data_IF_331897595336
#
_entry.id   IF_331897595336
#
_cell.length_a   1.000
_cell.length_b   1.000
_cell.length_c   1.000
_cell.angle_alpha   90.00
_cell.angle_beta   90.00
_cell.angle_gamma   90.00
#
_symmetry.space_group_name_H-M   'P 1'
#
loop_
_entity.id
_entity.type
_entity.pdbx_description
1 polymer ?
#
# COMPACT_ATOMS: atom_id res chain seq x y z
N UNK A 1 23.42 10.42 -8.78
CA UNK A 1 22.70 10.22 -7.35
C UNK A 1 22.38 11.60 -6.85
N UNK A 2 21.36 12.30 -7.16
CA UNK A 2 20.45 13.27 -6.68
C UNK A 2 20.22 13.33 -5.43
N UNK A 3 20.77 13.54 -4.54
CA UNK A 3 20.27 13.71 -3.10
C UNK A 3 18.60 14.04 -3.26
N UNK A 4 17.47 13.51 -2.51
CA UNK A 4 16.35 14.14 -2.57
C UNK A 4 16.87 15.32 -1.34
N UNK A 5 17.14 16.51 -1.89
CA UNK A 5 17.80 17.95 -0.92
C UNK A 5 16.41 18.45 0.13
N UNK A 6 15.17 17.97 -0.26
CA UNK A 6 14.26 18.82 0.56
C UNK A 6 13.13 17.37 1.43
N UNK A 7 13.76 16.45 2.29
CA UNK A 7 12.71 15.72 2.67
C UNK A 7 12.62 16.23 4.40
N UNK A 8 11.32 16.95 4.08
CA UNK A 8 10.87 17.19 5.66
C UNK A 8 9.78 15.93 5.84
N UNK A 9 10.98 15.46 7.08
CA UNK A 9 9.71 14.15 8.26
C UNK A 9 8.31 14.68 8.32
N UNK A 10 8.93 15.99 9.33
CA UNK A 10 7.79 16.83 9.69
C UNK A 10 6.35 17.02 9.02
N UNK A 11 6.45 17.34 8.03
CA UNK A 11 5.59 17.59 7.10
C UNK A 11 4.81 16.51 6.28
N UNK A 12 5.55 15.40 6.19
CA UNK A 12 4.74 13.90 5.91
C UNK A 12 4.11 13.56 7.17
N UNK A 13 4.71 13.54 8.39
CA UNK A 13 3.96 13.55 9.57
C UNK A 13 2.98 13.90 9.99
N UNK A 14 2.58 15.29 9.51
CA UNK A 14 1.58 16.04 9.53
C UNK A 14 0.60 16.06 9.08
N UNK A 15 1.14 15.77 7.51
CA UNK A 15 0.14 15.64 6.48
C UNK A 15 -0.68 14.06 7.26
N UNK A 16 -0.13 13.16 6.70
CA UNK A 16 -0.77 11.75 7.29
C UNK A 16 -1.30 12.31 8.34
N UNK A 17 -1.57 12.76 9.49
CA UNK A 17 -1.71 12.91 11.27
C UNK A 17 -3.62 13.72 10.78
N UNK A 18 -3.33 14.54 10.11
CA UNK A 18 -4.23 15.93 9.68
C UNK A 18 -4.96 14.92 8.29
N UNK A 19 -4.65 14.46 7.32
CA UNK A 19 -5.69 13.89 6.29
C UNK A 19 -5.63 12.37 5.95
N UNK A 20 -4.40 11.96 6.42
CA UNK A 20 -4.58 10.34 6.58
C UNK A 20 -3.91 9.55 5.31
N UNK A 21 -3.00 10.66 4.18
CA UNK A 21 -2.33 10.49 3.04
C UNK A 21 -1.53 11.53 3.25
N UNK A 22 -0.25 10.97 1.86
CA UNK A 22 0.06 12.06 1.21
C UNK A 22 0.10 11.82 -0.39
N UNK A 23 0.93 12.43 -1.09
CA UNK A 23 1.95 12.11 -2.70
C UNK A 23 3.56 12.63 -2.47
N UNK A 24 4.19 12.20 -3.22
CA UNK A 24 5.64 12.15 -3.47
C UNK A 24 5.92 11.88 -5.01
N UNK A 25 5.94 12.90 -5.77
CA UNK A 25 6.72 12.78 -6.93
C UNK A 25 8.25 12.26 -6.90
N UNK A 26 8.83 11.69 -7.70
CA UNK A 26 10.32 11.80 -8.27
C UNK A 26 11.18 10.87 -6.50
N UNK A 27 10.75 10.27 -6.23
CA UNK A 27 11.20 9.02 -5.34
C UNK A 27 12.13 7.96 -5.49
N UNK A 28 12.23 7.60 -6.72
CA UNK A 28 12.57 6.20 -7.42
C UNK A 28 13.44 6.71 -8.67
N UNK A 29 14.40 6.70 -9.23
CA UNK A 29 14.85 6.40 -10.57
C UNK A 29 14.27 5.72 -11.36
N UNK A 30 13.94 6.37 -12.25
CA UNK A 30 13.71 5.30 -13.84
C UNK A 30 14.04 3.93 -14.07
N UNK A 31 15.64 4.20 -13.65
CA UNK A 31 16.34 2.94 -13.65
C UNK A 31 15.52 1.68 -12.61
N UNK A 32 15.76 2.44 -11.25
CA UNK A 32 15.13 1.32 -10.21
C UNK A 32 13.81 1.13 -10.88
N UNK A 33 12.53 2.24 -11.29
CA UNK A 33 11.51 1.28 -11.50
C UNK A 33 11.61 0.40 -12.77
N UNK A 34 12.22 0.60 -14.21
CA UNK A 34 12.40 -0.62 -14.62
C UNK A 34 13.35 -1.68 -14.13
N UNK A 35 13.60 -1.34 -13.45
CA UNK A 35 14.49 -3.23 -12.64
C UNK A 35 13.35 -3.80 -11.77
N UNK A 36 12.48 -2.89 -11.29
CA UNK A 36 11.02 -3.23 -10.10
C UNK A 36 10.28 -4.12 -11.66
N UNK A 37 9.90 -3.08 -12.08
CA UNK A 37 9.12 -3.50 -13.21
C UNK A 37 9.17 -5.47 -14.30
N UNK A 38 10.76 -4.90 -14.50
CA UNK A 38 11.41 -6.74 -15.21
C UNK A 38 11.37 -7.57 -14.26
N UNK A 39 11.60 -7.23 -12.63
CA UNK A 39 11.89 -8.40 -11.76
C UNK A 39 10.24 -8.98 -11.33
N UNK A 40 9.41 -8.11 -11.27
CA UNK A 40 7.79 -8.36 -11.38
C UNK A 40 7.19 -9.46 -12.41
N UNK A 41 7.49 -8.93 -13.69
CA UNK A 41 7.31 -9.54 -15.52
C UNK A 41 8.04 -11.03 -15.17
N UNK A 42 9.28 -11.40 -14.71
CA UNK A 42 9.81 -12.20 -14.40
C UNK A 42 9.54 -12.91 -13.53
N UNK A 43 8.15 -12.89 -12.64
CA UNK A 43 7.83 -13.96 -11.57
C UNK A 43 7.44 -15.13 -12.02
N UNK A 44 7.65 -16.28 -11.57
CA UNK A 44 6.91 -17.62 -12.04
C UNK A 44 5.92 -18.24 -11.63
N UNK A 45 4.93 -18.86 -12.68
CA UNK A 45 3.80 -18.93 -12.48
C UNK A 45 3.46 -19.32 -10.79
N UNK A 46 2.70 -19.16 -10.15
CA UNK A 46 2.57 -19.50 -8.47
C UNK A 46 0.97 -19.29 -8.20
N UNK A 47 0.80 -19.99 -7.56
CA UNK A 47 -0.67 -19.50 -6.45
C UNK A 47 -0.78 -18.08 -6.45
N UNK A 48 0.28 -17.37 -5.97
CA UNK A 48 0.88 -15.69 -5.42
C UNK A 48 0.50 -15.10 -6.50
N UNK A 49 0.70 -15.65 -7.74
CA UNK A 49 0.88 -14.36 -9.23
C UNK A 49 -0.18 -14.91 -9.91
N UNK A 50 -1.39 -13.78 -10.12
CA UNK A 50 -2.10 -13.59 -11.19
C UNK A 50 -1.67 -13.04 -12.67
N UNK A 51 -1.83 -13.75 -13.66
CA UNK A 51 -1.34 -13.94 -15.20
C UNK A 51 -2.19 -14.13 -15.99
N UNK A 52 -2.14 -12.88 -16.81
CA UNK A 52 -3.28 -13.56 -18.41
C UNK A 52 -1.89 -13.45 -19.16
N UNK A 53 -2.21 -12.17 -20.10
CA UNK A 53 -1.04 -12.05 -21.15
C UNK A 53 0.34 -11.07 -20.68
N UNK A 54 -0.10 -10.50 -19.55
CA UNK A 54 0.85 -9.63 -18.10
C UNK A 54 0.70 -10.33 -17.14
N UNK A 55 1.55 -10.45 -15.81
CA UNK A 55 1.40 -10.16 -14.27
C UNK A 55 0.39 -9.45 -13.89
N UNK A 56 -0.73 -9.16 -13.66
CA UNK A 56 -1.52 -8.28 -13.28
C UNK A 56 -2.05 -8.20 -11.55
N UNK A 57 -1.13 -9.09 -11.05
CA UNK A 57 -1.51 -8.92 -9.13
C UNK A 57 -0.75 -10.33 -8.90
N UNK A 58 -0.03 -9.59 -7.68
CA UNK A 58 0.74 -10.18 -6.95
C UNK A 58 0.56 -10.44 -5.52
N UNK A 59 0.30 -11.37 -4.59
CA UNK A 59 0.19 -11.49 -3.16
C UNK A 59 1.26 -11.91 -2.77
N UNK A 60 1.62 -11.75 -0.98
CA UNK A 60 2.49 -12.04 -0.79
C UNK A 60 3.83 -11.89 -1.52
N UNK A 61 4.19 -11.00 -1.71
CA UNK A 61 5.84 -9.87 -2.86
C UNK A 61 6.78 -10.43 -2.35
N UNK A 62 6.62 -9.21 -0.62
CA UNK A 62 7.90 -9.85 -0.24
C UNK A 62 8.70 -10.78 0.03
N UNK A 63 7.73 -12.27 -0.32
CA UNK A 63 7.97 -13.52 -0.34
C UNK A 63 8.83 -14.04 -1.68
N UNK A 64 8.75 -13.48 -2.56
CA UNK A 64 8.51 -14.20 -3.59
C UNK A 64 9.46 -13.66 -4.72
N UNK A 65 9.52 -11.80 -4.31
CA UNK A 65 10.23 -11.15 -5.21
C UNK A 65 11.65 -10.40 -4.24
N UNK A 66 12.23 -11.02 -4.45
CA UNK A 66 13.77 -10.25 -3.87
C UNK A 66 14.02 -8.43 -4.26
N UNK A 67 13.82 -8.42 -4.95
CA UNK A 67 13.46 -6.42 -5.77
C UNK A 67 12.52 -6.14 -4.92
N UNK A 68 11.47 -6.43 -4.38
CA UNK A 68 10.29 -6.10 -3.71
C UNK A 68 10.89 -5.76 -2.02
N UNK A 69 11.61 -6.73 -1.79
CA UNK A 69 12.52 -6.73 -0.08
C UNK A 69 13.32 -5.28 -0.22
N UNK A 70 14.10 -5.85 -1.05
CA UNK A 70 15.06 -4.45 -1.68
C UNK A 70 14.25 -3.15 -1.20
N UNK A 71 13.07 -3.40 -2.35
CA UNK A 71 12.60 -2.14 -2.06
C UNK A 71 11.92 -1.11 -0.91
N UNK A 72 11.41 -2.14 -0.27
CA UNK A 72 11.23 -2.53 1.22
C UNK A 72 11.78 -1.75 2.16
N UNK A 73 13.27 -2.12 2.25
CA UNK A 73 14.39 -1.14 2.54
C UNK A 73 15.29 -0.18 2.02
N UNK A 74 14.91 0.27 1.13
CA UNK A 74 15.35 1.51 0.07
C UNK A 74 14.96 2.49 1.30
N UNK A 75 16.12 3.53 1.52
CA UNK A 75 16.22 4.57 2.18
C UNK A 75 15.17 5.53 1.47
N UNK A 76 14.40 5.49 0.38
CA UNK A 76 14.08 6.47 -0.42
C UNK A 76 12.36 6.90 -0.29
N UNK A 77 12.39 5.23 0.19
CA UNK A 77 10.96 4.68 0.23
C UNK A 77 10.54 4.59 1.50
N UNK A 78 11.63 4.01 2.38
CA UNK A 78 11.43 4.21 4.05
C UNK A 78 11.39 5.09 4.91
N UNK A 79 11.96 6.17 4.63
CA UNK A 79 12.02 7.40 5.28
C UNK A 79 10.03 7.95 5.35
N UNK A 80 9.86 7.58 4.29
CA UNK A 80 8.34 8.08 4.65
C UNK A 80 7.82 7.47 5.66
N UNK A 81 7.82 5.60 5.62
CA UNK A 81 7.32 4.86 6.79
C UNK A 81 7.69 5.44 8.00
N UNK A 82 9.17 6.19 7.96
CA UNK A 82 9.86 6.24 9.26
C UNK A 82 9.40 7.45 9.69
N UNK A 83 9.19 8.53 9.14
CA UNK A 83 8.41 9.58 9.08
C UNK A 83 7.18 9.99 9.81
N UNK A 84 6.09 8.92 9.63
CA UNK A 84 4.77 8.11 10.35
C UNK A 84 4.96 7.78 11.76
N UNK A 85 5.58 6.59 11.31
CA UNK A 85 6.13 5.50 12.43
C UNK A 85 6.97 5.35 13.46
N UNK A 86 8.12 6.67 12.92
CA UNK A 86 9.20 6.35 14.10
C UNK A 86 10.18 5.33 13.24
N UNK A 87 11.76 4.92 13.70
CA UNK A 87 12.57 5.02 13.09
C UNK A 87 12.51 3.21 13.14
N UNK A 88 11.74 2.46 14.11
CA UNK A 88 11.58 0.82 14.60
C UNK A 88 10.41 0.49 13.39
N UNK A 89 10.19 1.24 11.81
CA UNK A 89 9.01 0.59 11.20
C UNK A 89 9.84 -0.56 10.06
N UNK A 90 9.18 -1.30 10.10
CA UNK A 90 9.48 -2.57 9.23
C UNK A 90 8.37 -2.85 8.68
N UNK A 91 8.61 -3.37 6.94
CA UNK A 91 7.48 -3.69 6.30
C UNK A 91 7.11 -5.04 6.53
N UNK A 92 5.76 -5.58 6.69
CA UNK A 92 4.80 -6.65 6.89
C UNK A 92 4.21 -7.18 6.24
N UNK A 93 4.08 -6.78 4.53
CA UNK A 93 3.16 -7.01 3.36
C UNK A 93 3.68 -6.24 2.09
N UNK A 94 3.85 -6.87 1.12
CA UNK A 94 3.58 -6.11 -0.29
C UNK A 94 2.56 -7.11 -0.81
N UNK A 95 2.07 -6.04 -1.89
CA UNK A 95 1.08 -6.39 -3.01
C UNK A 95 1.49 -6.23 -4.39
N UNK A 96 1.33 -6.44 -5.79
CA UNK A 96 1.77 -5.78 -6.60
C UNK A 96 0.20 -6.15 -7.41
N UNK A 97 -0.54 -4.84 -7.94
CA UNK A 97 -1.74 -4.51 -9.00
C UNK A 97 -1.12 -3.84 -10.24
N UNK A 98 -1.64 -4.19 -11.36
CA UNK A 98 -1.48 -3.83 -12.98
C UNK A 98 -2.70 -3.72 -13.03
N UNK A 99 -2.95 -2.44 -13.70
CA UNK A 99 -4.71 -2.41 -14.61
C UNK A 99 -4.08 -2.14 -15.71
N UNK A 100 -4.52 -3.16 -16.52
CA UNK A 100 -4.15 -3.44 -18.04
C UNK A 100 -5.59 -3.61 -18.40
N UNK A 101 -5.41 -3.31 -20.01
CA UNK A 101 -7.31 -3.57 -20.63
C UNK A 101 -7.82 -5.14 -20.59
N UNK A 102 -7.23 -5.99 -20.46
CA UNK A 102 -7.62 -7.33 -20.31
C UNK A 102 -7.73 -8.00 -18.24
N UNK A 103 -7.57 -7.14 -17.37
CA UNK A 103 -7.38 -6.75 -16.38
C UNK A 103 -7.58 -5.20 -15.48
N UNK A 104 -8.58 -5.22 -15.90
CA UNK A 104 -9.16 -3.76 -15.44
C UNK A 104 -10.58 -3.81 -14.60
N UNK A 105 -10.29 -2.98 -13.47
CA UNK A 105 -11.18 -3.03 -12.60
C UNK A 105 -11.47 -1.70 -11.76
N UNK A 106 -12.57 -1.70 -11.11
CA UNK A 106 -12.96 -0.69 -10.19
C UNK A 106 -12.83 -1.55 -8.52
N UNK A 107 -12.25 -0.48 -7.57
CA UNK A 107 -12.43 -0.42 -6.25
C UNK A 107 -13.66 0.28 -5.97
N UNK A 108 -14.81 0.12 -5.20
CA UNK A 108 -15.53 0.55 -4.29
C UNK A 108 -14.80 1.69 -3.40
N UNK A 109 -15.41 2.15 -2.92
CA UNK A 109 -15.18 3.29 -1.33
C UNK A 109 -14.74 1.78 -0.46
N UNK A 110 -13.83 2.07 0.40
CA UNK A 110 -13.02 1.37 1.22
C UNK A 110 -12.11 1.55 2.10
N UNK A 111 -11.72 0.85 3.44
CA UNK A 111 -10.55 0.54 4.19
C UNK A 111 -9.97 -0.45 4.05
N UNK A 112 -8.68 -0.22 4.03
CA UNK A 112 -7.77 -1.58 3.80
C UNK A 112 -8.06 -2.58 5.28
N UNK A 113 -8.51 -3.50 5.28
CA UNK A 113 -9.19 -4.26 6.49
C UNK A 113 -8.57 -5.04 6.89
N UNK A 114 -7.43 -5.69 6.31
CA UNK A 114 -6.82 -6.98 6.89
C UNK A 114 -5.60 -6.40 7.15
N UNK A 115 -5.05 -7.26 8.08
CA UNK A 115 -3.32 -7.78 8.06
C UNK A 115 -3.20 -9.08 7.63
N UNK A 116 -1.91 -9.50 7.05
CA UNK A 116 -0.94 -10.68 7.23
C UNK A 116 -0.16 -11.00 8.55
N UNK A 117 -0.49 -12.33 8.73
CA UNK A 117 -0.05 -12.85 9.87
C UNK A 117 0.46 -14.68 9.74
N UNK A 118 1.64 -15.24 10.59
CA UNK A 118 2.20 -16.40 10.12
C UNK A 118 1.19 -17.53 10.49
N UNK A 119 -0.13 -17.35 11.30
CA UNK A 119 -0.45 -18.42 12.01
C UNK A 119 -2.11 -17.82 12.29
N UNK A 120 -3.10 -18.67 11.93
CA UNK A 120 -4.24 -18.26 13.17
C UNK A 120 -4.39 -18.63 14.48
N UNK A 121 -4.55 -17.62 15.04
CA UNK A 121 -4.74 -17.52 16.77
C UNK A 121 -6.05 -16.83 17.32
N UNK A 122 -6.77 -17.24 17.94
CA UNK A 122 -7.81 -16.79 18.64
C UNK A 122 -7.53 -15.43 19.91
N UNK A 123 -7.93 -14.36 18.83
CA UNK A 123 -7.10 -13.01 19.84
C UNK A 123 -8.47 -12.07 20.05
N UNK A 124 -9.10 -11.79 21.11
CA UNK A 124 -9.86 -10.74 20.83
C UNK A 124 -9.91 -9.79 20.16
N UNK A 125 -11.17 -9.42 19.94
CA UNK A 125 -11.08 -8.30 18.03
C UNK A 125 -10.52 -8.53 17.16
N UNK A 126 -10.00 -9.88 16.91
CA UNK A 126 -9.42 -9.93 15.31
C UNK A 126 -10.13 -11.02 15.08
N UNK A 127 -11.61 -10.29 14.03
CA UNK A 127 -11.94 -11.02 13.20
C UNK A 127 -12.00 -12.06 11.66
N UNK A 128 -13.04 -12.55 10.96
CA UNK A 128 -12.83 -12.08 9.65
C UNK A 128 -11.54 -12.86 9.04
N UNK A 129 -10.96 -14.26 10.18
CA UNK A 129 -10.31 -14.47 9.41
C UNK A 129 -10.15 -15.50 7.63
N UNK A 130 -9.40 -15.58 6.98
CA UNK A 130 -9.41 -16.12 5.59
C UNK A 130 -7.94 -16.73 5.40
N UNK A 131 -8.03 -17.34 4.19
CA UNK A 131 -6.19 -17.97 3.98
C UNK A 131 -6.08 -17.22 2.36
N UNK A 132 -5.31 -16.57 2.10
CA UNK A 132 -4.73 -16.33 0.16
C UNK A 132 -3.34 -16.71 0.25
N UNK A 133 -3.34 -17.14 -1.03
CA UNK A 133 -2.25 -18.03 -1.26
C UNK A 133 -1.17 -18.33 -0.06
N UNK A 134 -1.65 -19.06 0.53
CA UNK A 134 -1.20 -20.41 2.03
C UNK A 134 -1.16 -19.52 2.93
N UNK A 135 -1.22 -17.61 3.13
CA UNK A 135 -1.08 -16.75 4.03
C UNK A 135 -1.95 -16.50 4.67
N UNK A 136 -2.16 -16.28 5.59
CA UNK A 136 -3.62 -16.64 7.09
C UNK A 136 -3.68 -14.67 6.86
N UNK A 137 -4.83 -14.17 6.92
CA UNK A 137 -5.44 -12.88 6.72
C UNK A 137 -6.24 -12.98 8.20
N UNK A 138 -6.32 -11.34 8.74
CA UNK A 138 -7.05 -11.18 9.72
C UNK A 138 -7.60 -9.79 9.15
N UNK A 139 -9.01 -9.59 10.18
CA UNK A 139 -9.24 -7.93 10.23
C UNK A 139 -9.08 -7.94 11.53
N UNK A 140 -7.90 -6.93 12.13
CA UNK A 140 -7.80 -6.53 13.18
C UNK A 140 -8.61 -5.18 14.26
N UNK A 141 -8.69 -5.01 15.58
CA UNK A 141 -8.68 -3.59 15.41
C UNK A 141 -8.35 -2.52 15.02
N UNK A 142 -9.66 -1.58 14.91
CA UNK A 142 -8.92 -0.60 14.07
C UNK A 142 -7.58 0.46 14.68
N UNK A 143 -7.24 0.05 15.88
CA UNK A 143 -6.17 0.65 16.45
C UNK A 143 -5.09 0.29 15.57
N UNK A 144 -4.71 -0.85 15.65
CA UNK A 144 -3.70 -1.83 14.48
C UNK A 144 -3.48 -0.91 13.65
N UNK A 145 -4.21 -0.51 12.43
CA UNK A 145 -4.71 -0.47 11.07
C UNK A 145 -4.23 1.00 11.39
N UNK A 146 -4.74 2.00 12.31
CA UNK A 146 -4.33 3.51 13.04
C UNK A 146 -2.97 3.64 12.97
N UNK A 147 -1.95 2.25 13.06
CA UNK A 147 -0.62 2.42 13.59
C UNK A 147 0.45 1.71 12.64
N UNK A 148 -0.48 1.76 11.40
CA UNK A 148 0.57 1.69 9.94
C UNK A 148 0.15 2.43 9.00
N UNK A 149 1.53 2.04 7.83
CA UNK A 149 1.00 3.04 6.74
C UNK A 149 1.87 2.08 5.37
N UNK A 150 0.40 2.17 4.42
CA UNK A 150 0.80 1.78 3.28
C UNK A 150 1.40 3.27 2.22
N UNK A 151 2.58 2.30 1.81
CA UNK A 151 3.51 2.93 0.55
C UNK A 151 3.18 2.62 -0.75
N UNK A 152 2.49 3.35 -1.53
CA UNK A 152 2.04 2.75 -2.70
C UNK A 152 2.64 3.53 -3.75
N UNK A 153 4.02 2.52 -4.62
CA UNK A 153 5.41 3.07 -5.09
C UNK A 153 4.23 2.75 -6.61
N UNK A 154 4.18 4.23 -7.57
CA UNK A 154 4.21 3.99 -8.78
C UNK A 154 5.29 3.70 -9.57
N UNK A 155 5.08 2.61 -10.72
CA UNK A 155 5.52 2.24 -11.54
C UNK A 155 5.45 3.11 -12.90
N UNK A 156 4.42 3.72 -12.82
CA UNK A 156 3.31 4.34 -14.12
C UNK A 156 3.39 4.98 -14.09
N UNK A 157 3.54 6.52 -14.82
CA UNK A 157 2.49 7.33 -14.59
C UNK A 157 0.78 7.35 -14.17
N UNK A 158 0.33 8.12 -12.94
CA UNK A 158 -0.93 7.67 -12.97
C UNK A 158 -1.78 8.70 -12.64
N UNK A 159 -2.17 9.44 -14.25
CA UNK A 159 -2.86 10.68 -14.97
C UNK A 159 -4.36 10.66 -14.54
N UNK A 160 -5.42 11.15 -14.57
CA UNK A 160 -7.11 11.03 -14.30
C UNK A 160 -7.57 9.73 -14.86
N UNK A 161 -7.10 9.70 -16.25
CA UNK A 161 -7.71 8.58 -17.26
C UNK A 161 -6.96 7.04 -16.90
N UNK A 162 -6.25 7.41 -16.01
CA UNK A 162 -5.50 5.91 -15.47
C UNK A 162 -5.66 5.11 -14.22
N UNK A 163 -7.07 5.45 -13.63
CA UNK A 163 -7.49 4.79 -12.56
C UNK A 163 -6.68 5.27 -11.37
N UNK A 164 -6.71 6.59 -10.87
CA UNK A 164 -5.58 6.71 -9.52
C UNK A 164 -6.43 6.85 -8.63
N UNK A 165 -5.45 6.49 -7.56
CA UNK A 165 -6.29 6.32 -6.17
C UNK A 165 -7.17 8.06 -5.83
N UNK A 166 -8.46 7.44 -5.43
CA UNK A 166 -9.08 8.59 -4.89
C UNK A 166 -9.16 8.54 -3.15
N UNK A 167 -9.16 9.61 -2.28
CA UNK A 167 -9.17 9.49 -0.94
C UNK A 167 -10.34 10.40 -0.21
N UNK A 168 -11.24 10.09 0.87
CA UNK A 168 -11.22 11.06 1.71
C UNK A 168 -10.27 11.68 2.56
N UNK A 169 -10.14 12.81 2.60
CA UNK A 169 -9.09 13.15 3.45
C UNK A 169 -9.50 13.34 4.79
N UNK A 170 -9.09 12.66 6.23
CA UNK A 170 -8.83 13.05 7.58
C UNK A 170 -10.09 11.63 7.78
N UNK A 171 -10.96 10.90 7.10
CA UNK A 171 -11.41 9.63 7.55
C UNK A 171 -11.01 8.37 8.19
N UNK A 172 -9.55 8.79 8.49
CA UNK A 172 -8.69 7.56 9.39
C UNK A 172 -9.14 7.63 10.26
N UNK A 173 -9.65 8.96 10.92
CA UNK A 173 -9.47 9.36 12.20
C UNK A 173 -10.72 8.91 13.10
N UNK A 174 -11.11 7.90 12.29
CA UNK A 174 -12.85 7.68 12.92
C UNK A 174 -12.55 6.61 12.99
N UNK A 175 -11.71 5.53 12.87
CA UNK A 175 -11.98 4.42 13.13
C UNK A 175 -12.26 3.65 11.88
N UNK A 176 -13.64 2.11 12.27
CA UNK A 176 -14.35 1.92 11.09
C UNK A 176 -15.35 2.74 10.64
N UNK A 177 -15.42 2.51 9.23
CA UNK A 177 -17.09 3.66 8.69
C UNK A 177 -17.78 2.77 7.73
N UNK A 178 -18.07 1.67 7.94
CA UNK A 178 -18.78 0.50 7.06
C UNK A 178 -20.53 1.39 7.17
N UNK A 179 -21.44 2.26 7.88
CA UNK A 179 -22.29 2.48 7.61
C UNK A 179 -22.31 3.86 7.47
N UNK A 180 -21.60 4.64 7.52
CA UNK A 180 -20.87 6.19 7.44
C UNK A 180 -20.51 6.69 6.08
N UNK A 181 -20.21 5.81 5.29
CA UNK A 181 -19.51 6.30 3.74
C UNK A 181 -20.26 7.37 3.05
N UNK A 182 -21.70 7.20 2.79
CA UNK A 182 -22.22 8.41 2.12
C UNK A 182 -22.45 9.72 2.72
N UNK A 183 -22.46 9.47 3.89
CA UNK A 183 -22.39 10.42 4.66
C UNK A 183 -20.78 11.39 4.65
N UNK A 184 -19.55 10.31 4.95
CA UNK A 184 -18.16 11.37 4.40
C UNK A 184 -18.39 11.86 3.26
N UNK A 185 -19.01 11.36 2.30
CA UNK A 185 -18.68 12.20 0.63
C UNK A 185 -19.85 13.23 0.59
N UNK A 186 -20.26 13.46 1.40
CA UNK A 186 -21.18 14.62 1.46
C UNK A 186 -20.51 15.71 2.00
N UNK A 187 -19.92 15.14 2.85
CA UNK A 187 -18.94 16.33 4.00
C UNK A 187 -17.46 16.34 3.62
N UNK A 188 -17.07 15.74 2.85
CA UNK A 188 -15.41 15.93 2.62
C UNK A 188 -15.34 15.71 0.83
N UNK A 189 -14.51 16.86 0.14
CA UNK A 189 -14.68 16.52 -0.79
C UNK A 189 -13.37 15.32 -0.88
N UNK A 190 -13.69 13.86 -2.48
CA UNK A 190 -12.59 13.39 -2.70
C UNK A 190 -11.63 14.58 -3.04
N UNK A 191 -10.30 13.57 -3.25
CA UNK A 191 -8.88 13.57 -4.10
C UNK A 191 -8.17 12.79 -4.65
N UNK A 192 -8.31 13.19 -6.05
CA UNK A 192 -7.47 12.39 -6.95
C UNK A 192 -6.52 12.64 -6.60
N UNK A 193 -5.63 11.18 -6.15
CA UNK A 193 -3.92 11.53 -6.18
C UNK A 193 -3.63 10.96 -7.25
N UNK A 194 -3.04 11.84 -8.48
CA UNK A 194 -1.77 11.75 -9.28
C UNK A 194 -0.63 11.41 -8.89
N UNK A 195 0.20 10.65 -9.92
CA UNK A 195 1.32 10.76 -9.45
C UNK A 195 2.15 10.21 -10.66
N UNK A 196 3.30 10.55 -11.04
CA UNK A 196 4.29 10.40 -11.62
C UNK A 196 5.15 9.32 -11.44
N UNK A 197 5.46 7.99 -12.53
CA UNK A 197 6.00 6.86 -12.44
C UNK A 197 7.55 7.50 -11.31
N UNK A 198 7.86 6.69 -10.37
CA UNK A 198 8.80 6.48 -9.52
C UNK A 198 8.41 7.75 -8.37
N UNK A 199 7.09 8.07 -8.65
CA UNK A 199 6.65 8.74 -7.06
C UNK A 199 6.01 7.62 -6.69
N UNK A 200 5.35 7.63 -5.21
CA UNK A 200 4.30 7.63 -4.29
C UNK A 200 2.88 7.99 -3.82
N UNK A 201 2.47 7.71 -3.36
CA UNK A 201 1.33 7.68 -2.34
C UNK A 201 1.19 6.70 -1.26
N UNK A 202 1.07 8.23 -0.06
CA UNK A 202 1.16 6.91 1.55
C UNK A 202 0.10 7.15 2.11
N UNK A 203 -0.93 6.32 2.48
CA UNK A 203 -1.56 6.71 3.14
C UNK A 203 -2.07 5.62 4.59
N UNK A 204 -2.56 5.80 5.16
CA UNK A 204 -3.34 4.89 6.59
C UNK A 204 -4.17 3.75 6.01
N UNK A 205 -4.20 2.88 6.52
CA UNK A 205 -5.46 1.75 6.17
C UNK A 205 -6.54 2.21 5.83
N UNK A 206 -6.86 2.72 7.25
CA UNK A 206 -8.40 3.25 7.58
C UNK A 206 -8.90 4.64 6.64
N UNK A 207 -7.48 4.79 5.82
CA UNK A 207 -8.34 6.46 5.15
C UNK A 207 -8.98 5.23 3.87
N UNK A 208 -10.78 5.82 4.03
CA UNK A 208 -11.19 6.02 3.27
C UNK A 208 -10.72 5.78 1.66
N UNK A 209 -10.88 4.94 0.49
CA UNK A 209 -10.31 5.29 -0.65
C UNK A 209 -10.93 4.42 -1.75
N UNK A 210 -10.74 5.14 -2.71
CA UNK A 210 -11.53 3.87 -4.22
C UNK A 210 -10.81 4.50 -5.21
N UNK A 211 -10.60 3.76 -6.53
CA UNK A 211 -10.00 4.22 -7.99
C UNK A 211 -11.14 3.07 -8.95
N UNK A 212 -11.03 3.88 -10.16
CA UNK A 212 -12.08 3.92 -10.68
C UNK A 212 -11.66 2.62 -12.05
N UNK A 213 -11.80 2.30 -13.07
CA UNK A 213 -11.18 1.40 -14.05
C UNK A 213 -10.50 2.32 -14.93
N UNK A 214 -9.12 2.16 -14.82
CA UNK A 214 -8.46 3.23 -15.98
C UNK A 214 -9.23 2.78 -17.58
N UNK A 215 -9.09 4.15 -18.29
CA UNK A 215 -9.69 4.67 -19.47
C UNK A 215 -8.68 5.11 -20.31
N UNK A 216 -7.49 4.88 -19.97
CA UNK A 216 -6.04 4.56 -20.65
C UNK A 216 -5.57 3.57 -21.32
N UNK A 217 -5.37 3.23 -22.40
CA UNK A 217 -4.36 2.06 -22.79
C UNK A 217 -2.92 2.07 -22.36
N UNK A 218 -3.10 1.11 -21.36
CA UNK A 218 -1.52 0.78 -21.02
C UNK A 218 -1.80 -0.11 -19.67
N UNK A 219 0.27 0.23 -18.71
CA UNK A 219 0.03 -0.12 -17.82
C UNK A 219 -0.49 1.11 -16.43
N UNK A 220 -0.62 0.37 -14.99
CA UNK A 220 -0.85 1.27 -14.15
C UNK A 220 -0.30 0.27 -13.28
N UNK A 221 0.87 -0.31 -12.76
CA UNK A 221 1.66 -1.25 -11.77
C UNK A 221 1.76 -0.42 -10.49
N UNK A 222 1.59 -0.61 -9.77
CA UNK A 222 1.70 -0.23 -8.29
C UNK A 222 2.58 -1.42 -7.34
N UNK A 223 3.44 -1.11 -6.55
CA UNK A 223 3.81 -1.99 -5.26
C UNK A 223 3.40 -1.45 -4.27
N UNK A 224 2.59 -2.00 -3.92
CA UNK A 224 1.92 -1.33 -2.56
C UNK A 224 2.89 -1.95 -1.52
N UNK A 225 3.01 -1.61 -0.44
CA UNK A 225 3.98 -1.76 0.69
C UNK A 225 3.37 -1.52 2.04
N UNK A 226 2.86 -2.70 3.29
CA UNK A 226 2.51 -2.21 4.49
C UNK A 226 3.32 -2.24 5.40
N UNK A 227 3.37 -1.14 6.27
CA UNK A 227 4.38 -0.46 7.39
C UNK A 227 4.00 -0.90 8.97
N UNK A 228 4.40 -1.25 9.38
CA UNK A 228 3.86 -1.23 10.73
C UNK A 228 5.32 -0.60 11.98
N UNK A 229 5.34 -0.38 13.20
CA UNK A 229 6.30 -0.53 14.01
C UNK A 229 5.78 -1.17 15.66
N UNK A 230 4.66 -1.72 15.84
CA UNK A 230 4.47 -2.42 16.54
C UNK A 230 4.37 -4.04 16.20
N UNK A 231 4.42 -5.00 17.36
CA UNK A 231 4.48 -6.04 17.62
C UNK A 231 2.92 -6.20 17.80
N UNK A 232 2.08 -7.11 17.22
CA UNK A 232 1.19 -7.76 17.57
C UNK A 232 0.77 -8.62 18.95
N UNK A 233 -0.59 -7.91 19.24
CA UNK A 233 -0.57 -8.52 20.86
C UNK A 233 -0.84 -10.13 20.86
N UNK A 234 -1.02 -10.73 22.23
CA UNK A 234 -1.37 -11.76 22.55
C UNK A 234 -0.58 -13.02 21.62
N UNK A 235 1.03 -12.45 21.57
CA UNK A 235 2.09 -13.55 20.35
C UNK A 235 1.45 -13.68 19.00
N UNK A 236 0.40 -13.19 18.81
CA UNK A 236 0.66 -12.97 17.14
C UNK A 236 1.52 -12.10 16.35
N UNK A 237 2.05 -12.96 15.89
CA UNK A 237 3.42 -12.35 14.59
C UNK A 237 2.58 -12.01 13.07
N UNK A 238 3.85 -10.98 12.86
CA UNK A 238 3.54 -10.33 11.68
C UNK A 238 3.86 -11.55 10.36
N UNK A 239 3.33 -11.63 9.41
CA UNK A 239 3.45 -12.63 8.14
C UNK A 239 5.25 -12.42 7.87
N UNK A 240 5.66 -11.29 7.54
CA UNK A 240 6.84 -10.66 7.30
C UNK A 240 7.22 -9.48 8.32
N UNK A 241 8.68 -9.59 8.22
CA UNK A 241 9.03 -8.62 9.26
C UNK A 241 10.62 -7.78 8.72
N UNK A 242 10.22 -7.21 7.51
CA UNK A 242 11.82 -6.85 7.09
C UNK A 242 11.91 -5.12 7.22
N UNK A 243 12.93 -5.69 7.66
CA UNK A 243 13.81 -4.35 8.35
C UNK A 243 15.42 -4.10 7.57
N UNK A 244 15.91 -2.79 7.10
CA UNK A 244 17.13 -2.82 7.41
C UNK A 244 17.98 -3.83 8.03
N UNK A 245 19.14 -4.27 7.53
CA UNK A 245 20.29 -4.63 8.21
C UNK A 245 20.98 -3.88 8.94
#
# INVERSE_FOLDING_TARGET
>A
MGALTDFDASRYAAAFRGDGYFVRDDVLSLGDVEHLRQAVSALPNREEVRRKRNVYGVRNLLEICPAARTLATNPSVRQFATAVLGDNAFAVRAIFFDKVPDANWSLFWHQDNVIAVKERREVPGFVAWSQKAGVWQVQPPAEILAQMVAVRVHLDDCGPGNGPLRVLPGSHRFGWLDEELDDWKSRVPEVVCTVRCGGIVAMCPLTLHASAASVAAGHRRVIHIEYAAAELPAGLRWNNRISPE
#
